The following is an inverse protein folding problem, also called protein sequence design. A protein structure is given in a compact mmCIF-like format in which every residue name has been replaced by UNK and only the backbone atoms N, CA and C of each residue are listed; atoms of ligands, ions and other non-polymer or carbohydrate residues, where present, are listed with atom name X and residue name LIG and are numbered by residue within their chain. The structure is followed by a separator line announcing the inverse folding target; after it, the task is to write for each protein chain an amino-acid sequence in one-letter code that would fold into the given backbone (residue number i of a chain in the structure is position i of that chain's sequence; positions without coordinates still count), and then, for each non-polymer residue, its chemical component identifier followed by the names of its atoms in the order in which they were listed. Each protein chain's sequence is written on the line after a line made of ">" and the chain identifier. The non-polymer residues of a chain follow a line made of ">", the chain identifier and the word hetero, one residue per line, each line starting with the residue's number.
data_IF_279334492548
#
_entry.id   IF_279334492548
#
_cell.length_a   1.000
_cell.length_b   1.000
_cell.length_c   1.000
_cell.angle_alpha   90.00
_cell.angle_beta   90.00
_cell.angle_gamma   90.00
#
_symmetry.space_group_name_H-M   'P 1'
#
loop_
_entity.id
_entity.type
_entity.pdbx_description
1 polymer ?
#
# COMPACT_ATOMS: atom_id res chain seq x y z
N UNK A 1 -7.72 23.85 -1.62
CA UNK A 1 -8.32 22.73 -2.46
C UNK A 1 -9.04 21.41 -1.86
N UNK A 2 -10.47 21.46 -2.15
CA UNK A 2 -11.24 20.57 -1.93
C UNK A 2 -11.34 19.32 -2.75
N UNK A 3 -10.78 18.18 -1.83
CA UNK A 3 -10.52 16.98 -2.26
C UNK A 3 -11.81 16.46 -2.51
N UNK A 4 -12.40 15.88 -3.59
CA UNK A 4 -13.40 14.95 -3.68
C UNK A 4 -13.11 13.26 -3.07
N UNK A 5 -13.61 13.17 -2.00
CA UNK A 5 -13.52 11.69 -1.19
C UNK A 5 -13.87 10.54 -1.95
N UNK A 6 -14.86 10.50 -2.46
CA UNK A 6 -15.55 9.26 -3.46
C UNK A 6 -14.66 8.91 -4.83
N UNK A 7 -13.93 10.01 -5.36
CA UNK A 7 -12.46 9.82 -6.18
C UNK A 7 -11.43 9.41 -5.35
N UNK A 8 -10.91 9.93 -3.83
CA UNK A 8 -9.80 8.87 -3.19
C UNK A 8 -10.04 8.17 -2.77
N UNK A 9 -11.44 7.41 -2.58
CA UNK A 9 -11.69 6.25 -2.04
C UNK A 9 -11.60 5.21 -3.42
N UNK A 10 -12.47 5.52 -4.44
CA UNK A 10 -11.90 4.94 -5.75
C UNK A 10 -10.62 4.43 -6.13
N UNK A 11 -9.70 5.30 -6.31
CA UNK A 11 -8.34 5.41 -6.79
C UNK A 11 -7.20 4.55 -5.10
N UNK A 12 -7.70 4.21 -4.02
CA UNK A 12 -7.43 4.02 -2.97
C UNK A 12 -8.03 2.26 -3.38
N UNK A 13 -8.66 1.81 -3.76
CA UNK A 13 -9.74 0.66 -4.20
C UNK A 13 -8.67 0.24 -5.11
N UNK A 14 -9.09 0.74 -6.33
CA UNK A 14 -8.18 0.62 -7.54
C UNK A 14 -6.45 0.08 -7.49
N UNK A 15 -5.77 1.14 -6.32
CA UNK A 15 -4.41 0.44 -5.77
C UNK A 15 -4.36 -1.13 -5.16
N UNK A 16 -5.07 -1.02 -3.85
CA UNK A 16 -5.38 -2.00 -3.57
C UNK A 16 -5.92 -3.56 -4.09
N UNK A 17 -7.00 -3.39 -5.47
CA UNK A 17 -7.23 -4.33 -6.35
C UNK A 17 -6.08 -4.63 -6.80
N UNK A 18 -5.25 -3.62 -7.42
CA UNK A 18 -4.04 -3.81 -8.43
C UNK A 18 -2.76 -4.36 -7.72
N UNK A 19 -2.92 -4.16 -6.10
CA UNK A 19 -1.64 -4.70 -5.44
C UNK A 19 -1.79 -6.27 -5.20
N UNK A 20 -3.29 -6.84 -5.00
CA UNK A 20 -3.82 -7.90 -4.96
C UNK A 20 -3.50 -9.05 -5.94
N UNK A 21 -4.15 -8.17 -7.20
CA UNK A 21 -4.16 -9.07 -8.85
C UNK A 21 -2.69 -9.14 -8.82
N UNK A 22 -1.64 -8.77 -8.41
CA UNK A 22 -0.13 -9.32 -8.49
C UNK A 22 0.61 -10.34 -7.17
N UNK A 23 -0.42 -10.30 -6.49
CA UNK A 23 -0.10 -11.16 -5.46
C UNK A 23 0.75 -12.86 -6.01
N UNK A 24 1.48 -12.93 -5.36
CA UNK A 24 2.72 -14.17 -5.73
C UNK A 24 2.83 -14.32 -7.24
N UNK A 25 3.09 -13.15 -7.75
CA UNK A 25 3.48 -13.22 -9.08
C UNK A 25 4.87 -11.85 -9.31
N UNK A 26 5.13 -12.31 -10.57
CA UNK A 26 6.60 -10.71 -10.76
C UNK A 26 5.77 -9.89 -10.65
N UNK A 27 6.52 -9.07 -10.04
CA UNK A 27 6.28 -7.35 -9.79
C UNK A 27 5.03 -7.08 -8.79
N UNK A 28 5.00 -8.22 -7.90
CA UNK A 28 3.84 -8.29 -6.62
C UNK A 28 4.86 -6.83 -5.56
N UNK A 29 6.24 -7.11 -4.98
CA UNK A 29 6.90 -6.00 -4.55
C UNK A 29 6.96 -4.40 -5.30
N UNK A 30 6.67 -4.22 -6.50
CA UNK A 30 6.50 -2.89 -7.51
C UNK A 30 5.07 -2.71 -7.05
N UNK A 31 3.88 -3.33 -7.06
CA UNK A 31 2.31 -2.99 -7.02
C UNK A 31 2.26 -2.70 -5.32
N UNK A 32 2.86 -3.32 -4.26
CA UNK A 32 2.82 -3.16 -2.81
C UNK A 32 3.77 -1.92 -3.30
N UNK A 33 5.08 -1.31 -3.31
CA UNK A 33 4.85 -0.07 -2.98
C UNK A 33 4.30 0.90 -3.85
N UNK A 34 3.43 0.81 -4.99
CA UNK A 34 2.56 1.49 -5.59
C UNK A 34 1.39 1.83 -4.38
N UNK A 35 0.80 0.77 -3.81
CA UNK A 35 -0.25 1.27 -3.23
C UNK A 35 0.22 1.63 -1.61
N UNK A 36 1.44 1.35 -1.24
CA UNK A 36 2.07 2.30 0.15
C UNK A 36 1.66 3.54 -0.32
N UNK A 37 2.38 4.08 -1.37
CA UNK A 37 2.68 5.20 -1.77
C UNK A 37 1.50 6.26 -2.31
N UNK A 38 0.66 5.50 -2.49
CA UNK A 38 -0.95 5.87 -2.97
C UNK A 38 -1.30 6.19 -1.59
N UNK A 39 -2.16 5.28 -0.41
CA UNK A 39 -2.46 5.23 0.39
C UNK A 39 -1.44 6.51 1.15
N UNK A 40 -0.20 6.66 1.25
CA UNK A 40 -0.28 7.84 2.01
C UNK A 40 -0.01 9.23 1.40
N UNK A 41 -0.07 8.88 -0.15
CA UNK A 41 -0.39 10.50 -0.64
C UNK A 41 -1.49 11.12 -0.27
N UNK A 42 -2.83 10.03 -0.37
CA UNK A 42 -4.35 10.13 0.01
C UNK A 42 -4.16 10.96 1.28
N UNK A 43 -3.74 9.77 2.11
CA UNK A 43 -3.57 10.62 3.75
C UNK A 43 -2.62 12.16 4.01
N UNK A 44 -2.29 12.35 3.14
CA UNK A 44 -1.59 13.84 3.47
C UNK A 44 -2.44 14.59 2.69
N UNK A 45 -3.30 14.71 1.53
CA UNK A 45 -4.52 15.02 1.32
C UNK A 45 -5.62 15.35 1.69
N UNK A 46 -5.51 14.49 2.58
CA UNK A 46 -6.82 14.21 3.68
C UNK A 46 -6.30 14.97 5.25
N UNK A 47 -5.10 15.15 5.22
CA UNK A 47 -4.91 15.70 7.16
C UNK A 47 -5.04 17.10 6.46
N UNK A 48 -4.96 17.83 5.36
CA UNK A 48 -5.00 19.04 5.29
C UNK A 48 -6.14 19.56 5.53
N UNK A 49 -7.22 19.08 5.65
CA UNK A 49 -8.65 19.24 5.28
C UNK A 49 -8.95 19.14 6.61
N UNK A 50 -9.92 20.71 7.19
CA UNK A 50 -11.07 20.60 8.05
C UNK A 50 -11.95 20.04 8.19
N UNK A 51 -12.16 18.70 8.11
CA UNK A 51 -13.37 18.03 7.57
C UNK A 51 -13.40 16.71 9.04
N UNK A 52 -14.03 16.76 10.00
CA UNK A 52 -14.58 15.49 10.96
C UNK A 52 -14.90 14.32 9.56
N UNK A 53 -15.18 13.99 8.39
CA UNK A 53 -15.76 13.35 7.88
C UNK A 53 -14.94 12.17 7.21
N UNK A 54 -13.42 12.94 7.34
CA UNK A 54 -12.68 11.96 6.51
C UNK A 54 -11.90 10.95 7.30
N UNK A 55 -12.28 11.21 8.65
CA UNK A 55 -11.65 9.77 10.00
C UNK A 55 -11.82 8.32 9.59
N UNK A 56 -12.45 8.03 8.60
CA UNK A 56 -12.57 6.53 8.31
C UNK A 56 -11.57 6.23 7.40
N UNK A 57 -11.55 7.44 5.69
CA UNK A 57 -10.70 7.13 4.98
C UNK A 57 -9.29 7.47 5.82
N UNK A 58 -8.87 8.00 6.38
CA UNK A 58 -7.48 7.93 7.34
C UNK A 58 -7.01 6.64 7.85
N UNK A 59 -8.03 6.10 8.53
CA UNK A 59 -8.12 4.54 8.79
C UNK A 59 -7.35 3.63 7.80
N UNK A 60 -8.27 3.89 7.04
CA UNK A 60 -8.37 3.08 5.32
C UNK A 60 -6.80 3.31 5.22
N UNK A 61 -6.72 4.42 4.96
CA UNK A 61 -5.02 4.47 4.34
C UNK A 61 -4.02 4.24 4.62
N UNK A 62 -4.23 3.87 6.68
CA UNK A 62 -3.06 3.98 7.16
C UNK A 62 -3.09 2.42 7.27
N UNK A 63 -4.02 1.38 7.36
CA UNK A 63 -4.11 -0.16 7.06
C UNK A 63 -3.95 -0.65 6.04
N UNK A 64 -4.02 0.16 5.14
CA UNK A 64 -3.58 -0.18 3.45
C UNK A 64 -1.80 -0.21 3.25
N UNK A 65 -1.40 1.36 3.76
CA UNK A 65 -0.15 1.31 3.85
C UNK A 65 0.73 0.44 4.62
N UNK A 66 0.14 -0.14 6.02
CA UNK A 66 0.73 -0.67 6.72
C UNK A 66 0.64 -2.25 6.01
N UNK A 67 -0.55 -3.05 5.95
CA UNK A 67 -0.55 -4.09 5.44
C UNK A 67 0.70 -5.06 3.94
N UNK A 68 0.87 -3.06 3.56
CA UNK A 68 1.88 -3.30 2.35
C UNK A 68 3.20 -3.59 2.76
N UNK A 69 3.69 -2.55 3.26
CA UNK A 69 5.11 -2.40 4.38
C UNK A 69 5.28 -3.90 4.80
N UNK A 70 3.88 -4.48 5.41
CA UNK A 70 4.29 -6.06 6.30
C UNK A 70 4.60 -7.00 5.17
N UNK A 71 4.08 -6.38 4.05
CA UNK A 71 3.99 -8.09 2.77
C UNK A 71 5.47 -7.40 2.25
N UNK A 72 5.75 -6.11 2.02
CA UNK A 72 7.02 -6.21 1.34
C UNK A 72 8.21 -6.50 2.32
N UNK A 73 8.25 -6.00 3.31
CA UNK A 73 9.65 -6.89 4.51
C UNK A 73 9.28 -8.70 4.70
N UNK A 74 7.95 -9.67 5.11
CA UNK A 74 7.93 -10.25 4.03
C UNK A 74 8.45 -11.38 3.14
N UNK A 75 8.10 -10.16 1.99
CA UNK A 75 8.85 -10.97 0.58
C UNK A 75 10.48 -11.15 0.80
N UNK A 76 10.57 -9.44 1.51
CA UNK A 76 12.08 -9.55 1.51
C UNK A 76 12.74 -9.77 2.13
N UNK A 77 12.51 -10.36 3.26
CA UNK A 77 13.13 -11.62 4.19
C UNK A 77 13.18 -12.80 3.46
N UNK A 78 12.11 -13.28 2.93
CA UNK A 78 12.08 -15.12 2.00
C UNK A 78 13.23 -14.46 1.11
N UNK A 79 13.24 -13.52 0.16
CA UNK A 79 14.21 -13.73 -0.96
C UNK A 79 15.53 -13.62 -0.42
N UNK A 80 16.25 -12.93 0.92
CA UNK A 80 17.08 -13.19 2.12
C UNK A 80 17.31 -14.52 2.29
N UNK A 81 16.60 -14.95 2.23
CA UNK A 81 16.66 -16.49 3.06
C UNK A 81 17.01 -17.79 1.77
N UNK A 82 16.54 -17.26 0.75
CA UNK A 82 16.42 -17.82 -0.50
C UNK A 82 17.94 -18.10 -0.86
N UNK A 83 18.28 -16.63 -0.92
CA UNK A 83 19.73 -16.59 -1.44
C UNK A 83 21.30 -16.91 -0.36
N UNK A 84 20.69 -17.30 0.55
CA UNK A 84 21.47 -17.60 1.58
C UNK A 84 21.83 -19.15 1.46
N UNK A 85 20.73 -20.33 1.36
CA UNK A 85 21.06 -21.28 1.05
C UNK A 85 21.14 -21.98 -0.41
N UNK A 86 21.67 -21.06 -1.73
CA UNK A 86 22.28 -21.08 -2.54
C UNK A 86 24.39 -21.05 -2.25
N UNK A 87 24.21 -20.37 -1.68
CA UNK A 87 25.63 -19.88 -1.32
C UNK A 87 26.54 -21.03 -0.79
N UNK A 88 25.84 -21.85 0.27
CA UNK A 88 26.16 -23.08 1.50
C UNK A 88 25.94 -24.47 0.30
N UNK A 89 25.76 -24.14 -0.79
CA UNK A 89 25.58 -25.57 -1.39
C UNK A 89 26.70 -26.06 -2.68
#
# INVERSE_FOLDING_TARGET
>A
MEVNREMLETVLDAALSTARSFRGRPGELYALGQLEATANLIYVMICCQDSGTLGQLEVRCQTCAGEAVERMEFLSNKSGAASAQVVLA
#
